data_IF_331857539317
#
_entry.id   IF_331857539317
#
_cell.length_a   1.000
_cell.length_b   1.000
_cell.length_c   1.000
_cell.angle_alpha   90.00
_cell.angle_beta   90.00
_cell.angle_gamma   90.00
#
_symmetry.space_group_name_H-M   'P 1'
#
loop_
_entity.id
_entity.type
_entity.pdbx_description
1 polymer ?
#
# COMPACT_ATOMS: atom_id res chain seq x y z
N UNK A 1 3.62 5.09 -18.65
CA UNK A 1 2.87 3.92 -18.47
C UNK A 1 3.95 2.10 -18.19
N UNK A 2 4.87 2.50 -18.30
CA UNK A 2 5.65 0.47 -17.38
C UNK A 2 5.62 1.29 -15.99
N UNK A 3 5.47 2.26 -15.28
CA UNK A 3 5.67 2.54 -13.89
C UNK A 3 4.28 2.04 -13.62
N UNK A 4 3.52 2.23 -13.95
CA UNK A 4 2.21 1.65 -13.77
C UNK A 4 1.85 0.09 -13.78
N UNK A 5 2.38 -0.20 -14.23
CA UNK A 5 2.16 -1.60 -14.58
C UNK A 5 3.10 -2.72 -13.19
N UNK A 6 4.25 -1.94 -13.44
CA UNK A 6 5.19 -2.64 -12.17
C UNK A 6 4.24 -2.38 -10.94
N UNK A 7 3.39 -0.84 -10.34
CA UNK A 7 3.25 -1.34 -8.85
C UNK A 7 1.55 -1.93 -9.06
N UNK A 8 0.86 -1.59 -10.18
CA UNK A 8 -0.43 -2.70 -10.82
C UNK A 8 -0.19 -4.21 -10.19
N UNK A 9 0.98 -5.05 -10.51
CA UNK A 9 1.51 -6.23 -10.05
C UNK A 9 1.09 -6.35 -8.93
N UNK A 10 1.59 -5.73 -8.31
CA UNK A 10 0.96 -5.47 -6.46
C UNK A 10 0.23 -5.89 -6.42
N UNK A 11 -0.89 -4.85 -6.79
CA UNK A 11 -2.11 -4.89 -6.55
C UNK A 11 -3.32 -5.93 -7.17
N UNK A 12 -2.53 -6.51 -8.03
CA UNK A 12 -3.42 -7.96 -8.68
C UNK A 12 -2.79 -9.12 -7.83
N UNK A 13 -1.46 -9.33 -7.61
CA UNK A 13 -0.90 -10.25 -6.46
C UNK A 13 -2.25 -10.36 -5.01
N UNK A 14 -2.14 -9.05 -4.55
CA UNK A 14 -2.50 -9.15 -3.51
C UNK A 14 -4.51 -9.49 -3.89
N UNK A 15 -4.72 -9.33 -4.77
CA UNK A 15 -6.65 -9.72 -5.04
C UNK A 15 -6.10 -10.92 -5.69
N UNK A 16 -5.52 -11.36 -6.23
CA UNK A 16 -5.39 -12.94 -6.78
C UNK A 16 -5.82 -13.60 -5.26
N UNK A 17 -5.17 -13.01 -4.39
CA UNK A 17 -4.99 -13.99 -2.81
C UNK A 17 -5.81 -13.86 -1.98
N UNK A 18 -6.65 -12.53 -2.20
CA UNK A 18 -8.38 -12.16 -1.86
C UNK A 18 -9.25 -13.35 -2.27
N UNK A 19 -9.21 -13.50 -3.68
CA UNK A 19 -10.11 -14.12 -4.35
C UNK A 19 -10.04 -15.66 -4.18
N UNK A 20 -8.73 -16.27 -3.69
CA UNK A 20 -8.21 -17.74 -3.63
C UNK A 20 -8.56 -18.08 -2.27
N UNK A 21 -8.23 -17.16 -0.90
CA UNK A 21 -8.71 -17.60 -0.06
C UNK A 21 -10.09 -17.26 0.62
N UNK A 22 -10.40 -16.09 -0.15
CA UNK A 22 -11.88 -15.49 0.80
C UNK A 22 -12.71 -15.37 0.09
N UNK A 23 -12.68 -15.73 -1.40
CA UNK A 23 -13.96 -15.74 -2.17
C UNK A 23 -14.65 -14.44 -2.41
N UNK A 24 -13.74 -13.59 -2.23
CA UNK A 24 -14.43 -11.98 -2.06
C UNK A 24 -13.00 -11.37 -3.22
N UNK A 25 -14.05 -10.09 -3.37
CA UNK A 25 -13.24 -9.01 -4.12
C UNK A 25 -13.24 -7.56 -3.32
N UNK A 26 -13.78 -7.86 -2.11
CA UNK A 26 -13.58 -6.77 -1.27
C UNK A 26 -12.79 -6.72 -0.14
N UNK A 27 -11.86 -6.48 0.08
CA UNK A 27 -10.71 -6.64 1.47
C UNK A 27 -11.40 -5.97 2.43
N UNK A 28 -12.63 -4.69 2.56
CA UNK A 28 -12.73 -4.38 3.71
C UNK A 28 -13.46 -4.96 4.15
N UNK A 29 -14.05 -6.13 3.81
CA UNK A 29 -14.86 -6.88 4.88
C UNK A 29 -14.07 -8.16 5.44
N UNK A 30 -12.39 -8.48 4.93
CA UNK A 30 -11.98 -9.18 5.93
C UNK A 30 -12.22 -9.48 7.72
N UNK A 31 -11.90 -10.50 8.33
CA UNK A 31 -11.46 -9.95 9.30
C UNK A 31 -10.05 -9.24 10.18
N UNK A 32 -9.55 -8.76 10.73
CA UNK A 32 -8.86 -8.11 11.19
C UNK A 32 -8.04 -8.86 10.83
N UNK A 33 -6.99 -10.03 11.45
CA UNK A 33 -6.05 -10.75 11.15
C UNK A 33 -5.98 -11.31 9.54
N UNK A 34 -7.12 -11.14 8.68
CA UNK A 34 -6.93 -11.71 7.05
C UNK A 34 -6.43 -10.09 6.76
N UNK A 35 -7.32 -9.39 6.97
CA UNK A 35 -7.12 -7.62 6.07
C UNK A 35 -5.69 -7.67 6.65
N UNK A 36 -4.90 -7.72 7.84
CA UNK A 36 -3.58 -7.51 8.21
C UNK A 36 -2.31 -8.30 7.07
N UNK A 37 -3.05 -9.77 6.56
CA UNK A 37 -1.96 -10.67 5.78
C UNK A 37 -2.33 -9.67 4.31
N UNK A 38 -3.39 -9.83 4.17
CA UNK A 38 -3.75 -9.04 2.53
C UNK A 38 -3.14 -7.77 2.35
N UNK A 39 -3.01 -6.74 3.95
CA UNK A 39 -2.51 -5.63 3.27
C UNK A 39 -1.13 -5.15 3.78
N UNK A 40 -0.42 -6.44 4.25
CA UNK A 40 1.15 -6.65 4.10
C UNK A 40 1.61 -7.15 2.78
N UNK A 41 1.10 -8.32 2.82
CA UNK A 41 1.27 -8.79 0.86
C UNK A 41 0.74 -7.45 -0.12
N UNK A 42 0.32 -6.63 0.50
CA UNK A 42 0.05 -5.32 -0.66
C UNK A 42 1.58 -4.72 -0.38
N UNK A 43 1.35 -4.05 0.54
CA UNK A 43 2.26 -3.19 1.03
C UNK A 43 4.09 -3.93 0.73
N UNK A 44 4.47 -4.98 0.68
CA UNK A 44 5.52 -5.76 0.25
C UNK A 44 5.78 -6.07 -1.10
N UNK A 45 4.45 -6.43 -1.94
CA UNK A 45 4.78 -6.07 -3.23
C UNK A 45 4.84 -4.65 -3.58
N UNK A 46 4.37 -3.63 -3.18
CA UNK A 46 4.56 -2.38 -3.60
C UNK A 46 6.20 -1.91 -3.25
N UNK A 47 6.93 -2.44 -2.13
CA UNK A 47 8.00 -1.41 -2.24
C UNK A 47 8.65 -2.50 -3.05
N UNK A 48 8.56 -3.87 -2.99
CA UNK A 48 9.49 -4.73 -4.30
C UNK A 48 9.28 -3.84 -5.75
N UNK A 49 8.28 -3.51 -5.79
CA UNK A 49 8.00 -3.07 -7.17
C UNK A 49 8.86 -1.60 -6.79
N UNK A 50 8.99 -0.99 -6.20
CA UNK A 50 9.54 0.29 -6.58
C UNK A 50 10.99 -0.09 -5.99
N UNK A 51 11.81 -0.90 -5.07
CA UNK A 51 13.21 -1.19 -4.78
C UNK A 51 13.32 -1.87 -6.77
N UNK A 52 12.72 -2.65 -7.36
CA UNK A 52 12.96 -3.06 -8.78
C UNK A 52 12.61 -1.95 -9.86
N UNK A 53 12.13 -0.64 -9.61
CA UNK A 53 11.91 0.28 -10.24
C UNK A 53 13.66 1.51 -10.14
N UNK A 54 13.94 1.00 -9.07
CA UNK A 54 15.34 1.76 -8.45
C UNK A 54 16.33 1.70 -8.91
N UNK A 55 16.67 -0.36 -9.13
CA UNK A 55 17.60 -0.99 -10.41
C UNK A 55 17.64 -0.77 -10.87
N UNK A 56 16.58 -0.45 -12.10
CA UNK A 56 16.31 -0.45 -13.48
C UNK A 56 16.86 1.31 -13.65
N UNK A 57 17.61 2.06 -12.74
CA UNK A 57 17.20 3.36 -12.76
C UNK A 57 16.50 4.37 -12.83
N UNK A 58 15.07 4.00 -13.34
CA UNK A 58 14.14 4.59 -13.39
C UNK A 58 13.79 5.78 -12.18
N UNK A 59 13.23 6.84 -11.76
CA UNK A 59 13.11 7.67 -11.22
C UNK A 59 11.62 7.58 -10.24
N UNK A 60 11.72 7.53 -9.05
CA UNK A 60 10.72 7.68 -8.10
C UNK A 60 9.59 8.91 -9.04
N UNK A 61 8.64 8.07 -9.46
CA UNK A 61 7.23 8.96 -10.06
C UNK A 61 6.46 9.34 -9.82
N UNK A 62 5.49 10.25 -9.92
CA UNK A 62 4.28 10.94 -9.27
C UNK A 62 3.63 9.48 -9.12
N UNK A 63 3.37 8.63 -9.77
CA UNK A 63 2.67 7.33 -10.41
C UNK A 63 2.87 6.86 -8.81
N UNK A 64 4.27 6.73 -8.41
CA UNK A 64 4.48 6.09 -7.31
C UNK A 64 3.96 6.43 -5.88
N UNK A 65 4.24 7.74 -5.85
CA UNK A 65 2.86 8.68 -4.79
C UNK A 65 1.61 8.67 -4.56
N UNK A 66 1.00 8.54 -5.91
CA UNK A 66 -0.44 8.10 -5.67
C UNK A 66 -0.64 6.83 -5.46
N UNK A 67 0.41 5.28 -5.72
CA UNK A 67 0.09 4.44 -5.35
C UNK A 67 0.16 4.30 -3.64
N UNK A 68 1.32 4.77 -3.17
CA UNK A 68 1.63 4.66 -2.03
C UNK A 68 0.17 5.98 -0.65
N UNK A 69 -0.35 6.95 -1.46
CA UNK A 69 -1.78 7.17 -1.15
C UNK A 69 -2.84 6.54 -1.07
N UNK A 70 -3.12 5.40 -2.27
CA UNK A 70 -4.54 4.68 -2.25
C UNK A 70 -3.96 3.39 -1.30
N UNK A 71 -3.14 3.03 -1.24
CA UNK A 71 -2.54 1.81 0.04
C UNK A 71 -3.34 2.15 1.31
N UNK A 72 -2.29 4.01 1.76
CA UNK A 72 -2.72 4.07 2.83
C UNK A 72 -4.18 4.73 3.15
N UNK A 73 -5.16 5.14 1.60
CA UNK A 73 -6.40 5.21 2.05
C UNK A 73 -7.50 3.91 2.18
N UNK A 74 -6.74 2.71 2.13
CA UNK A 74 -7.00 1.45 2.39
C UNK A 74 -6.97 1.12 3.76
N UNK A 75 -6.10 1.35 4.21
CA UNK A 75 -5.69 1.18 5.20
C UNK A 75 -6.43 1.86 6.50
N UNK A 76 -6.65 3.59 6.02
CA UNK A 76 -7.84 4.27 6.89
C UNK A 76 -9.12 3.70 6.77
N UNK A 77 -9.63 3.53 5.76
CA UNK A 77 -11.36 3.02 5.46
C UNK A 77 -11.35 1.91 6.30
N UNK A 78 -10.10 0.88 6.62
CA UNK A 78 -10.35 -0.47 7.80
C UNK A 78 -10.04 0.35 8.96
N UNK A 79 -9.12 0.86 9.13
CA UNK A 79 -9.37 1.55 10.80
C UNK A 79 -9.94 2.53 11.22
N UNK A 80 -10.87 2.92 10.32
CA UNK A 80 -12.30 3.32 10.87
C UNK A 80 -13.66 2.51 10.83
N UNK A 81 -13.13 1.68 10.12
CA UNK A 81 -14.12 0.38 10.47
C UNK A 81 -14.13 -0.67 11.44
N UNK A 82 -12.70 -0.72 11.98
CA UNK A 82 -12.44 -1.35 12.85
C UNK A 82 -12.59 -0.80 14.85
N UNK A 83 -12.37 0.94 14.87
CA UNK A 83 -13.11 1.61 15.51
C UNK A 83 -14.51 1.35 15.45
N UNK A 84 -15.79 1.62 14.86
CA UNK A 84 -16.45 1.72 14.42
C UNK A 84 -16.94 0.41 15.62
N UNK A 85 -16.64 -0.60 15.03
CA UNK A 85 -16.71 -2.13 15.79
C UNK A 85 -15.97 -2.45 17.00
N UNK A 86 -15.70 -1.96 17.38
CA UNK A 86 -15.10 -1.53 18.98
C UNK A 86 -13.80 -2.78 19.06
N UNK A 87 -12.60 -3.32 17.63
CA UNK A 87 -12.18 -4.45 17.73
C UNK A 87 -10.68 -3.85 17.49
N UNK A 88 -9.68 -4.51 18.26
CA UNK A 88 -8.70 -4.07 18.09
C UNK A 88 -8.15 -3.89 16.93
N UNK A 89 -7.27 -2.73 16.87
CA UNK A 89 -6.20 -2.23 15.05
C UNK A 89 -4.84 -1.78 15.59
N UNK A 90 -4.63 -2.17 16.61
CA UNK A 90 -3.04 -1.35 16.97
C UNK A 90 -1.91 -2.04 15.94
N UNK A 91 -2.19 -3.25 15.46
CA UNK A 91 -1.07 -3.47 14.27
C UNK A 91 -1.11 -2.66 13.63
N UNK A 92 -2.46 -2.34 12.82
CA UNK A 92 -2.41 -1.44 11.46
C UNK A 92 -1.99 -0.23 12.07
N UNK A 93 -2.37 0.25 13.04
CA UNK A 93 -1.97 1.62 13.22
C UNK A 93 -0.46 1.42 13.27
N UNK A 94 0.17 0.28 13.91
CA UNK A 94 1.90 0.70 13.73
C UNK A 94 2.45 0.76 12.42
N UNK A 95 1.73 -0.23 11.44
CA UNK A 95 2.01 -0.08 9.96
C UNK A 95 1.74 0.88 9.44
N UNK A 96 0.75 1.67 9.61
CA UNK A 96 0.02 3.19 8.90
C UNK A 96 1.05 4.06 9.46
N UNK A 97 1.67 3.94 10.31
CA UNK A 97 2.41 4.99 10.41
C UNK A 97 3.66 5.04 10.46
N UNK A 98 4.38 4.11 10.02
CA UNK A 98 5.77 3.73 8.81
C UNK A 98 5.18 4.30 7.86
N UNK A 99 4.32 3.89 6.97
CA UNK A 99 3.73 4.33 5.62
C UNK A 99 3.87 5.23 5.53
N UNK A 100 3.38 6.39 6.52
CA UNK A 100 3.39 7.73 6.59
C UNK A 100 5.21 8.49 6.42
N UNK A 101 5.91 7.68 7.47
CA UNK A 101 7.00 8.28 7.43
C UNK A 101 7.17 8.43 6.02
N UNK A 102 7.35 7.16 5.37
CA UNK A 102 8.30 6.89 4.07
C UNK A 102 7.41 7.61 2.98
N UNK A 103 6.06 7.63 2.90
CA UNK A 103 5.53 8.44 2.16
C UNK A 103 5.92 10.10 2.28
N UNK A 104 6.12 10.63 3.69
CA UNK A 104 6.53 12.05 3.95
C UNK A 104 7.87 11.93 3.03
N UNK A 105 9.22 11.05 3.57
CA UNK A 105 10.14 10.94 2.79
C UNK A 105 10.28 11.01 1.43
N UNK A 106 9.15 10.34 0.77
CA UNK A 106 9.49 10.02 -1.04
C UNK A 106 8.59 11.48 -1.27
N UNK A 107 8.09 12.25 -0.35
CA UNK A 107 7.72 13.82 -0.81
C UNK A 107 8.50 14.87 -1.15
N UNK A 108 8.95 14.58 0.39
CA UNK A 108 10.19 15.55 0.26
C UNK A 108 11.56 15.27 -0.94
N UNK A 109 11.87 14.17 -1.11
CA UNK A 109 12.54 13.88 -2.32
C UNK A 109 11.82 14.10 -3.43
N UNK A 110 10.74 13.65 -3.87
CA UNK A 110 10.71 14.65 -4.94
C UNK A 110 9.96 16.09 -5.42
N UNK A 111 10.33 16.79 -4.03
CA UNK A 111 10.20 18.19 -4.35
C UNK A 111 11.47 18.69 -4.39
N UNK A 112 12.11 18.06 -3.96
CA UNK A 112 13.94 18.92 -3.85
C UNK A 112 14.04 18.46 -5.23
N UNK A 113 14.04 17.41 -5.90
CA UNK A 113 14.28 17.16 -7.28
C UNK A 113 13.42 17.50 -8.14
N UNK A 114 12.57 18.41 -8.44
CA UNK A 114 12.09 18.70 -8.37
C UNK A 114 11.92 21.13 -8.74
N UNK A 115 12.44 21.18 -7.95
CA UNK A 115 13.63 22.52 -7.50
C UNK A 115 14.92 22.55 -7.83
N UNK A 116 15.48 21.54 -8.36
CA UNK A 116 16.96 21.15 -8.71
C UNK A 116 16.61 21.39 -10.22
#
# INVERSE_FOLDING_TARGET
MKKIIFHSVSVLISLIWLVKEHQTYNPITLKGPDFLKFYFILLLGFYVSVIILTFFKETISKITIYFMIFIMVLGIVKLIRGMILVKPFGYLLVIMFFEVAVLIYFMLFYSNKKLK
#
